data_IF_576866349066
#
_entry.id   IF_576866349066
#
_cell.length_a   1.000
_cell.length_b   1.000
_cell.length_c   1.000
_cell.angle_alpha   90.00
_cell.angle_beta   90.00
_cell.angle_gamma   90.00
#
_symmetry.space_group_name_H-M   'P 1'
#
loop_
_entity.id
_entity.type
_entity.pdbx_description
1 polymer ?
#
# COMPACT_ATOMS: atom_id res chain seq x y z
N UNK A 1 -28.52 0.93 25.86
CA UNK A 1 -28.05 0.45 24.58
C UNK A 1 -27.16 -0.40 24.90
N UNK A 2 -26.73 -1.91 24.87
CA UNK A 2 -26.10 -2.78 24.92
C UNK A 2 -24.56 -2.33 24.02
N UNK A 3 -23.70 -1.94 24.94
CA UNK A 3 -22.27 -2.41 24.08
C UNK A 3 -21.87 -3.58 23.56
N UNK A 4 -22.22 -3.62 22.22
CA UNK A 4 -21.98 -4.83 21.61
C UNK A 4 -20.23 -4.82 21.20
N UNK A 5 -19.60 -5.35 22.68
CA UNK A 5 -18.39 -5.47 22.39
C UNK A 5 -17.98 -6.29 20.86
N UNK A 6 -17.25 -5.97 19.95
CA UNK A 6 -16.49 -6.38 19.26
C UNK A 6 -16.54 -7.81 19.12
N UNK A 7 -17.08 -8.57 18.28
CA UNK A 7 -16.54 -9.70 18.38
C UNK A 7 -15.00 -10.00 18.24
N UNK A 8 -14.40 -10.55 19.25
CA UNK A 8 -12.83 -10.81 18.70
C UNK A 8 -12.76 -12.11 17.97
N UNK A 9 -12.55 -11.90 17.13
CA UNK A 9 -12.23 -13.07 15.59
C UNK A 9 -11.01 -14.02 16.68
N UNK A 10 -11.18 -15.12 16.14
CA UNK A 10 -10.54 -16.48 17.02
C UNK A 10 -9.28 -16.83 16.15
N UNK A 11 -8.11 -16.58 16.50
CA UNK A 11 -6.99 -17.38 15.43
C UNK A 11 -7.11 -17.81 14.47
N UNK A 12 -7.83 -18.92 14.21
CA UNK A 12 -8.30 -19.68 12.84
C UNK A 12 -8.88 -18.77 12.25
N UNK A 13 -9.88 -18.23 12.87
CA UNK A 13 -10.70 -17.07 11.45
C UNK A 13 -9.54 -16.00 11.11
N UNK A 14 -8.77 -15.41 11.80
CA UNK A 14 -7.76 -14.76 11.58
C UNK A 14 -6.47 -15.02 10.42
N UNK A 15 -6.15 -16.13 10.87
CA UNK A 15 -5.58 -16.69 9.98
C UNK A 15 -5.97 -17.29 8.41
N UNK A 16 -7.72 -17.21 8.30
CA UNK A 16 -8.40 -17.58 7.31
C UNK A 16 -7.98 -16.46 6.78
N UNK A 17 -8.58 -15.14 7.39
CA UNK A 17 -8.67 -13.94 6.75
C UNK A 17 -6.89 -13.41 6.02
N UNK A 18 -6.36 -13.43 6.79
CA UNK A 18 -4.77 -13.36 6.14
C UNK A 18 -4.19 -14.03 5.27
N UNK A 19 -4.66 -15.35 4.50
CA UNK A 19 -4.45 -16.65 3.69
C UNK A 19 -5.52 -15.50 2.79
N UNK A 20 -6.63 -15.88 2.57
CA UNK A 20 -7.57 -15.27 1.30
C UNK A 20 -7.10 -13.56 1.29
N UNK A 21 -6.54 -12.76 1.88
CA UNK A 21 -5.81 -11.53 1.19
C UNK A 21 -4.70 -11.31 0.69
N UNK A 22 -3.84 -13.02 0.67
CA UNK A 22 -2.86 -13.66 0.41
C UNK A 22 -3.00 -13.84 -1.08
N UNK A 23 -4.20 -14.50 -1.40
CA UNK A 23 -4.74 -15.13 -2.60
C UNK A 23 -5.28 -13.81 -3.72
N UNK A 24 -5.60 -12.90 -2.75
CA UNK A 24 -6.07 -11.89 -3.54
C UNK A 24 -5.10 -11.26 -4.35
N UNK A 25 -6.07 -10.63 -5.80
CA UNK A 25 -5.18 -9.52 -6.55
C UNK A 25 -5.31 -8.45 -6.53
N UNK A 26 -3.96 -7.62 -6.08
CA UNK A 26 -4.00 -6.36 -5.39
C UNK A 26 -3.98 -5.39 -6.48
N UNK A 27 -3.68 -5.54 -7.73
CA UNK A 27 -3.53 -4.51 -8.57
C UNK A 27 -4.88 -4.24 -9.30
N UNK A 28 -6.03 -5.44 -9.22
CA UNK A 28 -7.27 -5.70 -10.25
C UNK A 28 -8.01 -4.37 -10.44
N UNK A 29 -7.86 -3.19 -9.63
CA UNK A 29 -8.48 -2.24 -10.31
C UNK A 29 -7.51 -1.23 -11.08
N UNK A 30 -6.64 -1.43 -10.78
CA UNK A 30 -5.33 -0.45 -11.34
C UNK A 30 -5.48 -1.05 -12.87
N UNK A 31 -5.56 -2.60 -12.90
CA UNK A 31 -5.53 -2.95 -14.37
C UNK A 31 -6.68 -2.77 -15.08
N UNK A 32 -7.70 -2.54 -14.14
CA UNK A 32 -9.05 -2.45 -15.38
C UNK A 32 -8.83 -1.01 -15.94
N UNK A 33 -8.34 -0.19 -15.02
CA UNK A 33 -8.45 1.76 -15.08
C UNK A 33 -7.36 1.56 -16.43
N UNK A 34 -6.19 1.14 -16.54
CA UNK A 34 -5.31 1.14 -17.87
C UNK A 34 -6.15 0.63 -19.32
N UNK A 35 -6.70 -0.68 -19.09
CA UNK A 35 -7.54 -1.07 -20.14
C UNK A 35 -8.62 -0.40 -20.72
N UNK A 36 -9.10 0.30 -19.33
CA UNK A 36 -10.67 1.07 -19.81
C UNK A 36 -10.17 2.22 -20.87
N UNK A 37 -8.57 2.70 -20.38
CA UNK A 37 -8.32 4.28 -20.82
C UNK A 37 -8.13 4.11 -22.37
N UNK A 38 -7.14 2.88 -23.00
CA UNK A 38 -7.42 2.67 -24.63
C UNK A 38 -6.35 3.70 -24.58
N UNK A 39 -6.24 4.14 -25.88
CA UNK A 39 -4.83 4.46 -26.53
C UNK A 39 -4.81 5.82 -26.43
N UNK A 40 -5.43 6.74 -26.62
CA UNK A 40 -6.12 8.17 -26.84
C UNK A 40 -6.39 8.52 -24.98
N UNK A 41 -6.47 7.45 -23.90
CA UNK A 41 -6.54 8.13 -22.86
C UNK A 41 -5.31 6.86 -21.93
N UNK A 42 -3.98 6.63 -22.41
CA UNK A 42 -3.41 5.83 -21.77
C UNK A 42 -2.44 6.06 -20.55
N UNK A 43 -2.36 7.72 -20.82
CA UNK A 43 -1.50 8.57 -19.77
C UNK A 43 -2.26 8.69 -18.72
N UNK A 44 -3.42 9.56 -19.31
CA UNK A 44 -4.50 9.44 -18.09
C UNK A 44 -4.78 8.23 -16.87
N UNK A 45 -4.81 7.23 -17.81
CA UNK A 45 -5.32 6.10 -17.12
C UNK A 45 -4.09 5.41 -16.39
N UNK A 46 -2.88 5.52 -16.71
CA UNK A 46 -1.88 4.84 -16.24
C UNK A 46 -1.43 6.05 -14.65
N UNK A 47 -1.90 7.39 -14.86
CA UNK A 47 -2.01 8.10 -13.58
C UNK A 47 -2.65 7.56 -12.60
N UNK A 48 -4.13 7.19 -12.64
CA UNK A 48 -5.34 7.05 -12.06
C UNK A 48 -5.28 6.01 -11.73
N UNK A 49 -4.68 5.02 -12.51
CA UNK A 49 -3.89 3.57 -11.71
C UNK A 49 -2.55 3.92 -10.69
N UNK A 50 -2.09 4.67 -10.67
CA UNK A 50 -1.13 4.79 -9.69
C UNK A 50 -2.23 5.02 -8.42
N UNK A 51 -2.60 6.19 -8.41
CA UNK A 51 -3.38 6.42 -7.19
C UNK A 51 -4.42 5.04 -7.02
N UNK A 52 -5.12 4.17 -7.84
CA UNK A 52 -5.86 3.05 -7.22
C UNK A 52 -5.36 2.09 -6.95
N UNK A 53 -3.75 1.83 -7.43
CA UNK A 53 -2.79 1.07 -6.76
C UNK A 53 -2.32 1.42 -5.41
N UNK A 54 -2.43 2.48 -4.97
CA UNK A 54 -1.94 2.95 -3.86
C UNK A 54 -2.95 2.95 -2.56
N UNK A 55 -4.21 3.29 -3.36
CA UNK A 55 -5.31 3.27 -2.37
C UNK A 55 -5.70 1.87 -2.10
N UNK A 56 -5.41 0.56 -3.09
CA UNK A 56 -5.91 -0.64 -2.44
C UNK A 56 -4.98 -1.09 -1.65
N UNK A 57 -3.19 -1.04 -2.16
CA UNK A 57 -2.18 -1.08 -0.85
C UNK A 57 -2.60 -0.87 0.15
N UNK A 58 -2.86 0.51 0.72
CA UNK A 58 -2.76 1.28 2.17
C UNK A 58 -4.13 0.47 2.77
N UNK A 59 -5.38 0.47 1.87
CA UNK A 59 -6.94 -0.27 2.48
C UNK A 59 -6.20 -1.42 3.05
N UNK A 60 -5.50 -2.03 2.28
CA UNK A 60 -5.55 -3.66 2.58
C UNK A 60 -4.51 -4.01 3.46
N UNK A 61 -3.53 -2.92 3.77
CA UNK A 61 -2.03 -3.30 4.52
C UNK A 61 -2.89 -2.69 5.69
N UNK A 62 -3.80 -1.29 5.94
CA UNK A 62 -4.02 -1.43 6.97
C UNK A 62 -5.21 -2.23 7.52
N UNK A 63 -6.05 -2.93 6.97
CA UNK A 63 -6.77 -3.85 7.43
C UNK A 63 -6.29 -5.42 8.18
N UNK A 64 -5.20 -5.74 7.29
CA UNK A 64 -4.30 -6.69 7.70
C UNK A 64 -3.96 -6.68 8.47
N UNK A 65 -3.22 -5.34 8.79
CA UNK A 65 -1.87 -5.08 10.58
C UNK A 65 -2.88 -4.91 11.07
N UNK A 66 -4.61 -4.35 11.31
CA UNK A 66 -4.91 -3.42 12.01
C UNK A 66 -5.64 -5.05 13.15
N UNK A 67 -6.42 -6.24 12.13
CA UNK A 67 -6.32 -7.35 12.42
C UNK A 67 -5.59 -8.50 13.08
N UNK A 68 -4.46 -8.60 12.39
CA UNK A 68 -3.30 -9.46 13.18
C UNK A 68 -2.75 -8.61 14.43
N UNK A 69 -2.84 -7.44 14.24
CA UNK A 69 -2.39 -6.74 16.05
C UNK A 69 -2.99 -6.65 16.60
N UNK A 70 -4.31 -6.60 16.44
CA UNK A 70 -5.30 -6.05 17.28
C UNK A 70 -5.16 -4.57 17.12
N UNK A 71 -5.29 -3.54 16.61
CA UNK A 71 -5.20 -2.43 16.60
C UNK A 71 -6.35 -1.51 17.13
N UNK A 72 -6.27 -0.79 17.88
CA UNK A 72 -7.09 0.54 18.06
C UNK A 72 -7.27 1.27 16.82
N UNK A 73 -8.75 2.07 17.01
CA UNK A 73 -9.04 2.97 15.69
C UNK A 73 -8.14 3.95 15.72
N UNK A 74 -7.60 4.53 17.12
CA UNK A 74 -6.09 5.27 16.90
C UNK A 74 -5.27 4.97 15.99
N UNK A 75 -4.47 3.71 16.38
CA UNK A 75 -3.66 3.09 15.97
C UNK A 75 -4.02 2.85 14.39
N UNK A 76 -5.01 2.40 14.28
CA UNK A 76 -5.28 2.00 12.73
C UNK A 76 -5.20 3.21 11.98
N UNK A 77 -5.62 4.36 12.29
CA UNK A 77 -5.68 5.31 11.49
C UNK A 77 -3.92 6.00 11.52
N UNK A 78 -3.31 5.94 12.22
CA UNK A 78 -1.90 6.01 12.32
C UNK A 78 -1.05 5.22 11.48
N UNK A 79 -0.83 3.80 11.47
CA UNK A 79 -0.11 3.32 10.66
C UNK A 79 -0.39 3.72 9.13
N UNK A 80 -1.04 4.60 8.72
CA UNK A 80 -0.85 4.71 7.40
C UNK A 80 0.35 5.72 7.02
N UNK A 81 0.69 6.23 8.24
CA UNK A 81 2.16 7.58 8.15
C UNK A 81 3.36 6.41 8.40
N UNK A 82 4.74 6.62 7.52
CA UNK A 82 5.48 5.70 7.81
C UNK A 82 6.49 6.34 9.17
N UNK A 83 6.37 6.74 9.84
CA UNK A 83 6.60 6.90 10.91
C UNK A 83 6.30 6.45 11.79
N UNK A 84 4.91 6.09 11.84
CA UNK A 84 4.08 5.40 12.84
C UNK A 84 3.79 3.97 12.46
N UNK A 85 3.78 3.66 11.29
CA UNK A 85 3.65 2.07 10.73
C UNK A 85 4.82 1.86 11.39
N UNK A 86 6.23 2.24 11.03
CA UNK A 86 7.76 1.40 11.32
C UNK A 86 7.27 1.33 13.78
N UNK A 87 6.74 2.12 14.11
CA UNK A 87 6.89 2.17 15.32
C UNK A 87 6.16 1.28 15.94
N UNK A 88 4.24 0.90 14.83
CA UNK A 88 3.94 -0.02 15.54
C UNK A 88 4.13 -1.86 15.75
N UNK A 89 4.66 -0.97 14.34
CA UNK A 89 5.20 -3.18 13.30
C UNK A 89 6.23 -3.50 14.38
N UNK A 90 7.28 -2.88 15.03
CA UNK A 90 8.72 -2.92 15.70
C UNK A 90 7.98 -3.11 17.17
N UNK A 91 6.97 -2.53 17.84
CA UNK A 91 6.84 -2.71 18.92
C UNK A 91 6.05 -4.45 19.59
N UNK A 92 6.04 -5.15 17.77
CA UNK A 92 5.60 -6.38 17.59
C UNK A 92 6.49 -7.25 17.14
N UNK A 93 8.02 -6.72 17.53
CA UNK A 93 8.76 -7.25 16.75
C UNK A 93 9.37 -7.91 15.27
N UNK A 94 8.25 -6.61 14.47
CA UNK A 94 8.29 -6.62 12.90
C UNK A 94 9.42 -5.20 12.94
N UNK A 95 10.46 -5.41 11.65
CA UNK A 95 11.36 -4.34 11.02
C UNK A 95 10.87 -4.21 9.76
N UNK A 96 9.89 -3.39 9.63
CA UNK A 96 9.10 -2.53 8.45
C UNK A 96 10.12 -2.55 7.43
N UNK A 97 11.33 -1.52 7.71
CA UNK A 97 12.04 -1.57 6.82
C UNK A 97 13.15 -2.20 5.89
N UNK A 98 12.92 -4.20 6.74
CA UNK A 98 13.62 -4.71 6.38
C UNK A 98 12.86 -5.34 5.53
N UNK A 99 11.49 -5.26 5.61
CA UNK A 99 10.24 -6.15 4.38
C UNK A 99 10.95 -5.20 3.54
N UNK A 100 11.04 -6.74 2.22
CA UNK A 100 11.52 -6.37 0.79
C UNK A 100 9.84 -5.05 0.19
N UNK A 101 10.68 -4.11 -0.47
CA UNK A 101 9.83 -2.85 -1.36
C UNK A 101 8.88 -2.05 -0.30
N UNK A 102 9.33 -1.93 1.01
CA UNK A 102 9.37 -0.91 1.76
C UNK A 102 9.31 0.66 1.67
N UNK A 103 10.23 0.75 0.81
CA UNK A 103 10.75 2.33 0.37
C UNK A 103 10.27 2.23 -0.91
N UNK A 104 9.66 1.44 -2.03
CA UNK A 104 8.68 1.85 -3.10
C UNK A 104 7.19 1.59 -2.54
N UNK A 105 7.09 1.18 -1.51
CA UNK A 105 5.70 1.48 -0.61
C UNK A 105 5.88 3.08 -0.07
N UNK A 106 6.48 4.01 -0.07
CA UNK A 106 7.18 5.09 0.42
C UNK A 106 6.43 6.31 -0.44
N UNK A 107 7.50 5.49 -2.22
CA UNK A 107 7.75 6.24 -3.18
C UNK A 107 6.18 6.46 -3.93
N UNK A 108 5.22 4.97 -3.83
CA UNK A 108 3.90 4.99 -4.31
C UNK A 108 3.04 5.76 -3.59
N UNK A 109 3.58 6.19 -2.46
CA UNK A 109 2.18 7.12 -1.74
C UNK A 109 2.53 8.15 -1.76
N UNK A 110 4.11 8.94 -2.15
CA UNK A 110 4.69 10.24 -2.68
C UNK A 110 3.56 10.48 -3.63
N UNK A 111 3.92 9.50 -5.02
CA UNK A 111 3.64 9.51 -5.95
C UNK A 111 1.70 10.02 -6.24
N UNK A 112 1.07 9.23 -5.39
CA UNK A 112 -0.06 8.95 -5.19
C UNK A 112 -0.70 10.22 -4.70
N UNK A 113 0.07 11.12 -3.56
CA UNK A 113 -0.38 12.32 -3.17
C UNK A 113 0.02 13.68 -3.72
N UNK A 114 1.27 13.60 -4.83
CA UNK A 114 1.60 14.56 -5.72
C UNK A 114 0.33 14.45 -7.08
N UNK A 115 -0.26 13.81 -6.88
CA UNK A 115 -1.46 13.31 -8.32
C UNK A 115 -2.55 13.86 -7.70
N UNK A 116 -3.02 13.80 -6.67
CA UNK A 116 -4.11 14.12 -5.92
C UNK A 116 -3.88 15.55 -5.69
N UNK A 117 -2.52 15.77 -5.26
CA UNK A 117 -2.87 17.46 -4.04
C UNK A 117 -1.70 18.21 -4.75
N UNK A 118 -1.02 18.35 -5.71
CA UNK A 118 -0.37 19.03 -6.37
C UNK A 118 -0.10 19.09 -7.95
N UNK A 119 -1.25 18.40 -8.47
CA UNK A 119 -1.58 18.90 -10.08
C UNK A 119 -0.65 17.77 -10.69
N UNK A 120 -0.13 16.65 -10.08
CA UNK A 120 1.20 15.64 -10.83
C UNK A 120 2.07 16.70 -11.01
N UNK A 121 2.44 17.32 -10.13
CA UNK A 121 3.87 18.06 -9.68
C UNK A 121 5.31 17.28 -9.02
N UNK A 122 6.14 17.04 -10.03
CA UNK A 122 7.27 15.96 -8.80
C UNK A 122 7.49 17.15 -7.82
N UNK A 123 7.34 16.83 -6.70
CA UNK A 123 7.96 17.20 -5.41
C UNK A 123 9.64 16.83 -5.26
N UNK A 124 9.71 17.84 -4.05
CA UNK A 124 11.02 17.61 -3.67
C UNK A 124 11.78 16.28 -3.27
N UNK A 125 10.99 15.13 -3.06
CA UNK A 125 11.10 13.81 -2.69
C UNK A 125 10.89 13.07 -3.67
N UNK A 126 10.65 13.57 -4.80
CA UNK A 126 10.51 12.32 -5.96
C UNK A 126 11.44 12.79 -7.44
N UNK A 127 12.12 13.99 -6.88
CA UNK A 127 13.38 14.93 -7.85
C UNK A 127 14.10 13.18 -7.91
N UNK A 128 14.34 12.87 -8.99
CA UNK A 128 15.20 11.95 -9.59
C UNK A 128 15.14 10.61 -9.86
N UNK A 129 13.41 10.23 -8.74
CA UNK A 129 12.94 8.75 -8.26
C UNK A 129 12.75 8.08 -9.47
N UNK A 130 12.28 9.00 -10.78
CA UNK A 130 12.15 8.33 -12.21
C UNK A 130 12.99 8.87 -13.25
N UNK A 131 13.60 8.45 -14.70
CA UNK A 131 13.96 9.37 -15.21
C UNK A 131 13.13 10.35 -15.65
N UNK A 132 13.74 11.54 -15.53
CA UNK A 132 13.32 12.65 -16.27
C UNK A 132 12.15 13.50 -14.93
N UNK A 133 12.15 12.97 -14.43
CA UNK A 133 11.45 13.67 -12.80
C UNK A 133 12.02 14.30 -12.53
N UNK A 134 11.84 15.76 -12.82
CA UNK A 134 12.37 16.92 -12.06
C UNK A 134 11.52 17.55 -11.10
N UNK A 135 12.14 18.11 -9.47
CA UNK A 135 11.27 19.20 -8.96
C UNK A 135 10.94 20.09 -9.65
N UNK A 136 9.50 20.25 -9.62
CA UNK A 136 8.41 21.87 -9.92
C UNK A 136 7.98 21.42 -11.55
N UNK A 137 8.28 20.34 -11.93
CA UNK A 137 8.17 19.92 -13.41
C UNK A 137 6.93 18.63 -13.30
N UNK A 138 6.14 18.68 -14.35
CA UNK A 138 4.98 17.74 -14.27
C UNK A 138 5.64 16.35 -14.72
N UNK A 139 4.81 15.72 -13.79
CA UNK A 139 5.39 14.07 -14.22
C UNK A 139 4.84 13.99 -15.24
N UNK A 140 5.84 12.63 -15.76
CA UNK A 140 5.64 12.29 -17.13
C UNK A 140 6.30 10.14 -17.22
N UNK A 141 5.85 10.15 -18.51
CA UNK A 141 5.99 8.38 -18.21
C UNK A 141 5.50 7.96 -17.13
N UNK A 142 3.88 8.02 -17.21
CA UNK A 142 3.06 6.97 -15.78
C UNK A 142 2.83 5.95 -16.02
N UNK A 143 3.40 5.43 -16.84
CA UNK A 143 3.39 3.77 -17.74
C UNK A 143 4.53 3.34 -17.16
N UNK A 144 5.93 3.84 -17.29
CA UNK A 144 7.07 3.57 -16.53
C UNK A 144 7.23 2.79 -15.31
N UNK A 145 6.54 4.27 -14.79
CA UNK A 145 6.18 4.33 -13.13
C UNK A 145 5.46 3.51 -12.58
N UNK A 146 4.43 3.05 -12.93
CA UNK A 146 3.09 2.12 -12.41
C UNK A 146 3.92 0.91 -13.09
N UNK A 147 4.84 0.42 -13.66
CA UNK A 147 5.40 -1.10 -14.02
C UNK A 147 6.28 -1.56 -13.17
N UNK A 148 7.01 -0.45 -13.13
CA UNK A 148 8.38 -0.37 -11.50
C UNK A 148 7.70 -0.81 -10.48
N UNK A 149 6.69 0.18 -9.83
CA UNK A 149 6.09 0.46 -8.80
C UNK A 149 5.03 -0.74 -8.42
N UNK A 150 4.16 -1.41 -9.49
CA UNK A 150 3.23 -2.53 -9.74
C UNK A 150 3.74 -3.67 -9.14
N UNK A 151 4.95 -4.47 -9.76
CA UNK A 151 5.40 -5.69 -9.10
C UNK A 151 6.17 -5.24 -7.78
N UNK A 152 6.54 -4.65 -7.29
CA UNK A 152 7.22 -4.57 -5.92
C UNK A 152 6.52 -3.78 -5.33
N UNK A 153 5.24 -3.40 -5.32
CA UNK A 153 4.06 -2.70 -4.27
C UNK A 153 3.44 -4.66 -4.01
N UNK A 154 3.22 -5.69 -5.28
CA UNK A 154 2.72 -6.95 -5.00
C UNK A 154 3.57 -7.52 -3.98
N UNK A 155 4.81 -8.00 -4.65
CA UNK A 155 5.75 -8.58 -3.75
C UNK A 155 6.03 -8.02 -2.64
N UNK A 156 5.71 -6.70 -1.77
CA UNK A 156 5.68 -6.17 -0.71
C UNK A 156 4.37 -6.48 0.17
N UNK A 157 3.76 -6.31 -0.07
CA UNK A 157 2.31 -6.59 0.19
C UNK A 157 2.43 -8.17 1.12
N UNK A 158 3.21 -8.89 -0.33
CA UNK A 158 2.95 -10.25 -0.06
C UNK A 158 4.03 -11.04 0.93
N UNK A 159 4.87 -10.09 1.21
CA UNK A 159 5.86 -10.09 2.44
C UNK A 159 5.13 -9.43 3.78
N UNK A 160 4.48 -8.50 3.36
CA UNK A 160 3.78 -7.93 5.20
C UNK A 160 3.04 -8.69 5.89
N UNK A 161 2.19 -9.81 4.63
CA UNK A 161 1.17 -10.47 5.21
C UNK A 161 2.20 -11.65 5.15
N UNK A 162 3.20 -12.16 5.05
CA UNK A 162 3.91 -13.49 5.53
C UNK A 162 4.54 -13.44 6.90
N UNK A 163 4.67 -11.92 6.96
CA UNK A 163 5.32 -11.94 8.61
C UNK A 163 4.21 -11.45 9.82
N UNK A 164 3.46 -10.87 9.22
CA UNK A 164 1.61 -10.95 9.81
C UNK A 164 0.99 -12.28 10.41
N UNK A 165 1.32 -13.58 9.58
CA UNK A 165 1.26 -14.65 9.69
C UNK A 165 2.21 -15.64 10.58
N UNK A 166 3.63 -15.43 10.64
CA UNK A 166 4.45 -15.71 11.02
C UNK A 166 4.35 -15.28 13.04
N UNK A 167 3.84 -14.84 12.83
CA UNK A 167 3.19 -13.73 14.45
C UNK A 167 2.32 -14.66 14.87
N UNK A 168 1.55 -15.24 14.22
CA UNK A 168 0.90 -16.74 14.65
C UNK A 168 0.93 -17.84 14.33
N UNK A 169 2.03 -18.23 13.64
CA UNK A 169 2.59 -19.96 13.63
C UNK A 169 3.67 -19.85 14.99
N UNK A 170 4.59 -19.03 15.71
CA UNK A 170 4.78 -19.13 16.50
C UNK A 170 4.69 -18.99 17.89
N UNK A 171 3.19 -18.95 17.98
CA UNK A 171 2.47 -18.83 19.56
C UNK A 171 1.99 -19.92 19.83
#
# INVERSE_FOLDING_TARGET
MTEQSPAILSDIELLDILNSMKNDVLNREAKEIIRNGGKAGRQEAYKNALVALNQCFENNFVEAVTLALGLNEGQSKKIRYKKDRIRILKARGIDYMAIDGAETAQVLSQVAQAIIREDAIVTYDLHNIFPFWKEGWPMVQFDNAYNILEDDIVIHYQAVLAELLNQYNVR
#
